data_IF_280287356150
#
_entry.id   IF_280287356150
#
_cell.length_a   1.000
_cell.length_b   1.000
_cell.length_c   1.000
_cell.angle_alpha   90.00
_cell.angle_beta   90.00
_cell.angle_gamma   90.00
#
_symmetry.space_group_name_H-M   'P 1'
#
loop_
_entity.id
_entity.type
_entity.pdbx_description
1 polymer ?
#
# COMPACT_ATOMS: atom_id res chain seq x y z
N UNK A 1 -26.19 -2.60 2.73
CA UNK A 1 -25.75 -3.11 0.84
C UNK A 1 -24.88 -4.96 1.25
N UNK A 2 -25.19 -5.21 0.62
CA UNK A 2 -24.58 -6.72 -0.50
C UNK A 2 -23.18 -6.63 -1.01
N UNK A 3 -22.36 -7.06 -0.46
CA UNK A 3 -21.00 -6.32 -1.41
C UNK A 3 -20.48 -7.30 -1.85
N UNK A 4 -20.31 -7.90 -3.39
CA UNK A 4 -19.25 -9.09 -3.56
C UNK A 4 -17.97 -8.07 -3.63
N UNK A 5 -16.38 -8.65 -3.31
CA UNK A 5 -15.07 -8.28 -3.36
C UNK A 5 -14.80 -9.71 -4.36
N UNK A 6 -14.36 -9.13 -5.74
CA UNK A 6 -13.62 -9.44 -6.18
C UNK A 6 -11.92 -9.50 -6.80
N UNK A 7 -11.37 -10.70 -6.34
CA UNK A 7 -9.84 -10.07 -6.20
C UNK A 7 -8.60 -11.13 -6.49
N UNK A 8 -7.93 -11.32 -7.29
CA UNK A 8 -6.81 -12.20 -7.99
C UNK A 8 -6.23 -12.59 -6.97
N UNK A 9 -5.94 -11.66 -5.81
CA UNK A 9 -5.16 -11.88 -4.98
C UNK A 9 -5.89 -11.52 -3.03
N UNK A 10 -5.81 -13.00 -2.24
CA UNK A 10 -6.85 -13.01 -0.74
C UNK A 10 -5.65 -13.46 -0.07
N UNK A 11 -6.05 -13.76 1.45
CA UNK A 11 -5.38 -14.08 1.87
C UNK A 11 -5.59 -15.95 1.54
N UNK A 12 -4.63 -16.89 2.39
CA UNK A 12 -3.56 -16.38 2.88
C UNK A 12 -2.06 -15.92 2.49
N UNK A 13 -2.35 -15.72 1.30
CA UNK A 13 -1.19 -14.56 0.78
C UNK A 13 -0.97 -13.26 1.28
N UNK A 14 -0.01 -13.10 1.85
CA UNK A 14 0.41 -11.84 2.05
C UNK A 14 1.15 -10.95 1.25
N UNK A 15 0.50 -9.95 1.08
CA UNK A 15 0.75 -8.76 0.47
C UNK A 15 0.09 -7.02 0.62
N UNK A 16 0.85 -6.22 -0.07
CA UNK A 16 -0.15 -4.62 0.46
C UNK A 16 -1.98 -5.07 0.02
N UNK A 17 -1.84 -5.37 -1.52
CA UNK A 17 -3.50 -5.79 -1.82
C UNK A 17 -4.52 -6.79 -0.36
N UNK A 18 -3.28 -7.79 -0.89
CA UNK A 18 -4.80 -8.77 -0.03
C UNK A 18 -4.76 -8.35 1.65
N UNK A 19 -4.05 -7.73 2.24
CA UNK A 19 -3.96 -7.05 3.43
C UNK A 19 -5.15 -5.72 3.58
N UNK A 20 -4.92 -5.30 3.08
CA UNK A 20 -6.01 -4.04 2.28
C UNK A 20 -7.62 -4.52 2.33
N UNK A 21 -7.21 -5.49 1.36
CA UNK A 21 -9.14 -5.90 0.95
C UNK A 21 -9.27 -6.82 1.99
N UNK A 22 -8.40 -7.68 2.37
CA UNK A 22 -9.07 -8.08 3.99
C UNK A 22 -9.65 -7.10 5.27
N UNK A 23 -8.82 -6.09 5.72
CA UNK A 23 -9.23 -5.21 6.48
C UNK A 23 -10.01 -4.35 5.95
N UNK A 24 -10.68 -4.08 4.75
CA UNK A 24 -11.70 -3.02 3.74
C UNK A 24 -12.93 -4.06 4.60
N UNK A 25 -12.81 -5.60 4.11
CA UNK A 25 -14.22 -6.40 4.05
C UNK A 25 -14.39 -6.77 5.46
N UNK A 26 -13.24 -6.48 6.72
CA UNK A 26 -13.78 -6.43 7.86
C UNK A 26 -14.44 -5.34 8.01
N UNK A 27 -13.60 -3.76 8.11
CA UNK A 27 -14.57 -2.99 8.17
C UNK A 27 -15.63 -2.85 8.10
N UNK A 28 -16.00 -3.19 6.45
CA UNK A 28 -17.19 -2.96 6.10
C UNK A 28 -18.65 -4.10 6.91
N UNK A 29 -17.73 -5.32 7.17
CA UNK A 29 -19.03 -6.20 8.35
C UNK A 29 -19.11 -5.21 9.83
N UNK A 30 -18.34 -5.12 10.12
CA UNK A 30 -18.08 -4.25 11.31
C UNK A 30 -18.94 -3.07 11.15
N UNK A 31 -19.33 -2.55 10.07
CA UNK A 31 -20.32 -1.49 9.39
C UNK A 31 -21.88 -2.05 9.00
N UNK A 32 -22.03 -3.05 9.50
CA UNK A 32 -23.20 -4.04 9.11
C UNK A 32 -23.21 -3.98 7.78
N UNK A 33 -22.72 -4.50 6.61
CA UNK A 33 -22.85 -4.80 5.73
C UNK A 33 -22.49 -6.39 5.65
N UNK A 34 -23.46 -7.27 4.37
CA UNK A 34 -22.72 -8.51 3.81
C UNK A 34 -22.27 -8.58 3.08
N UNK A 35 -20.93 -9.10 3.14
CA UNK A 35 -19.67 -9.01 2.29
C UNK A 35 -19.27 -10.77 2.19
N UNK A 36 -19.27 -10.53 0.83
CA UNK A 36 -18.40 -12.19 0.56
C UNK A 36 -17.02 -11.47 -0.46
N UNK A 37 -16.25 -12.16 -0.48
CA UNK A 37 -15.12 -12.45 -1.58
C UNK A 37 -15.22 -13.76 -2.30
N UNK A 38 -14.63 -13.55 -3.74
CA UNK A 38 -14.32 -13.93 -4.58
C UNK A 38 -12.88 -13.91 -5.26
N UNK A 39 -11.98 -15.10 -5.17
CA UNK A 39 -10.60 -15.01 -5.68
C UNK A 39 -10.24 -15.86 -6.18
N UNK A 40 -8.75 -16.07 -7.09
CA UNK A 40 -8.17 -17.37 -7.29
C UNK A 40 -7.34 -17.63 -6.40
N UNK A 41 -7.37 -17.01 -5.41
CA UNK A 41 -5.99 -17.39 -4.48
C UNK A 41 -6.42 -18.91 -3.79
N UNK A 42 -5.30 -19.81 -3.61
CA UNK A 42 -5.54 -21.13 -3.25
C UNK A 42 -5.87 -20.86 -1.39
N UNK A 43 -6.36 -21.97 -0.75
CA UNK A 43 -6.30 -21.46 0.63
C UNK A 43 -7.66 -22.70 1.28
N UNK A 44 -7.72 -22.43 2.44
CA UNK A 44 -8.33 -23.03 3.49
C UNK A 44 -10.18 -22.33 2.61
N UNK A 45 -11.33 -23.20 3.46
CA UNK A 45 -12.48 -22.55 3.27
C UNK A 45 -13.01 -21.87 4.36
N UNK A 46 -12.95 -20.40 3.99
CA UNK A 46 -13.37 -19.18 4.90
C UNK A 46 -15.30 -18.85 4.53
N UNK A 47 -15.64 -18.64 5.74
CA UNK A 47 -17.29 -18.18 5.64
C UNK A 47 -17.32 -16.59 4.49
N UNK A 48 -17.78 -16.83 3.44
CA UNK A 48 -18.01 -16.08 2.67
C UNK A 48 -16.90 -15.76 1.89
N UNK A 49 -16.10 -16.85 1.50
CA UNK A 49 -14.97 -16.48 1.20
C UNK A 49 -14.88 -18.15 -0.22
N UNK A 50 -15.31 -17.45 -2.10
CA UNK A 50 -15.37 -18.16 -2.80
C UNK A 50 -14.47 -18.42 -3.55
N UNK A 51 -13.54 -19.47 -3.71
CA UNK A 51 -12.56 -19.54 -4.30
C UNK A 51 -12.29 -20.44 -5.42
N UNK A 52 -11.82 -19.89 -6.46
CA UNK A 52 -12.04 -20.13 -7.75
C UNK A 52 -10.48 -20.53 -8.42
N UNK A 53 -10.13 -21.44 -8.18
CA UNK A 53 -8.91 -21.88 -8.72
C UNK A 53 -8.44 -22.81 -9.74
N UNK A 54 -7.57 -22.77 -10.83
CA UNK A 54 -7.17 -23.40 -11.30
C UNK A 54 -5.61 -23.82 -10.93
N UNK A 55 -5.13 -25.24 -11.32
CA UNK A 55 -3.90 -25.41 -11.03
C UNK A 55 -3.53 -25.29 -12.66
N UNK A 56 -2.84 -24.03 -12.85
CA UNK A 56 -2.35 -23.75 -13.69
C UNK A 56 -0.81 -23.57 -13.37
N UNK A 57 0.50 -23.37 -14.21
CA UNK A 57 1.63 -23.91 -14.32
C UNK A 57 1.93 -21.63 -13.44
N UNK A 58 3.11 -22.01 -12.24
CA UNK A 58 3.24 -20.32 -11.82
C UNK A 58 2.39 -19.53 -11.18
N UNK A 59 1.19 -20.90 -9.84
CA UNK A 59 0.18 -20.29 -9.57
C UNK A 59 -0.37 -18.98 -10.15
N UNK A 60 -0.70 -19.02 -11.64
CA UNK A 60 -1.42 -17.91 -12.29
C UNK A 60 -2.86 -17.79 -11.78
N UNK A 61 -3.22 -16.38 -11.49
CA UNK A 61 -4.80 -15.93 -11.00
C UNK A 61 -5.65 -15.76 -12.37
N UNK A 62 -5.57 -16.85 -12.76
CA UNK A 62 -6.45 -17.17 -14.34
C UNK A 62 -7.33 -18.12 -14.53
N UNK A 63 -8.60 -18.61 -14.67
CA UNK A 63 -9.82 -20.06 -14.27
C UNK A 63 -9.97 -19.76 -16.16
N UNK A 64 -10.01 -21.04 -16.81
CA UNK A 64 -10.43 -20.77 -18.53
C UNK A 64 -11.76 -20.71 -18.39
N UNK A 65 -12.52 -21.23 -17.17
CA UNK A 65 -13.87 -20.68 -16.79
C UNK A 65 -14.13 -19.67 -15.71
N UNK A 66 -13.64 -19.02 -15.83
CA UNK A 66 -13.32 -17.94 -14.21
C UNK A 66 -14.65 -16.89 -14.62
N UNK A 67 -15.27 -16.63 -15.82
CA UNK A 67 -16.12 -15.82 -16.00
C UNK A 67 -17.87 -16.02 -15.86
N UNK A 68 -17.76 -18.19 -16.36
CA UNK A 68 -18.66 -18.67 -16.21
C UNK A 68 -18.76 -18.97 -13.78
N UNK A 69 -17.71 -19.00 -13.41
CA UNK A 69 -18.23 -19.20 -12.46
C UNK A 69 -18.47 -18.42 -11.40
N UNK A 70 -17.57 -16.47 -12.38
CA UNK A 70 -18.32 -15.61 -11.29
C UNK A 70 -19.65 -14.84 -11.37
N UNK A 71 -20.11 -15.34 -13.20
CA UNK A 71 -21.60 -15.06 -13.31
C UNK A 71 -22.45 -16.48 -12.61
N UNK A 72 -22.23 -17.15 -12.00
CA UNK A 72 -22.71 -18.25 -11.22
C UNK A 72 -22.97 -18.00 -9.69
N UNK A 73 -22.09 -17.57 -9.44
CA UNK A 73 -21.87 -16.57 -8.02
C UNK A 73 -22.99 -15.45 -7.66
N UNK A 74 -22.27 -14.42 -9.02
CA UNK A 74 -23.57 -13.27 -9.13
C UNK A 74 -24.92 -13.41 -9.11
N UNK A 75 -25.57 -14.20 -9.67
CA UNK A 75 -26.85 -14.71 -10.36
C UNK A 75 -27.11 -15.47 -8.74
N UNK A 76 -26.40 -16.17 -7.70
CA UNK A 76 -26.75 -16.66 -6.91
C UNK A 76 -27.23 -16.02 -5.53
N UNK A 77 -26.18 -14.81 -5.64
CA UNK A 77 -25.96 -14.20 -4.26
C UNK A 77 -26.73 -12.73 -4.30
N UNK A 78 -27.49 -12.24 -4.55
CA UNK A 78 -28.32 -11.08 -4.59
C UNK A 78 -27.70 -10.06 -4.23
N UNK A 79 -26.28 -9.69 -5.04
CA UNK A 79 -25.74 -8.74 -4.73
C UNK A 79 -26.24 -7.35 -5.09
N UNK A 80 -25.54 -5.94 -4.29
CA UNK A 80 -26.06 -4.68 -4.64
C UNK A 80 -25.24 -3.99 -5.71
N UNK A 81 -23.73 -4.57 -5.45
CA UNK A 81 -22.60 -3.84 -5.51
C UNK A 81 -21.58 -5.29 -6.65
N UNK A 82 -20.48 -4.99 -7.14
CA UNK A 82 -19.66 -5.42 -7.00
C UNK A 82 -18.19 -5.12 -7.14
N UNK A 83 -17.46 -4.90 -6.02
CA UNK A 83 -16.14 -4.24 -5.83
C UNK A 83 -14.68 -5.09 -5.66
N UNK A 84 -14.63 -4.65 -7.03
CA UNK A 84 -13.43 -5.66 -7.87
C UNK A 84 -12.33 -4.93 -7.61
N UNK A 85 -11.07 -5.62 -6.97
CA UNK A 85 -9.40 -5.04 -6.96
C UNK A 85 -8.75 -5.66 -7.63
N UNK A 86 -8.07 -4.62 -8.71
CA UNK A 86 -6.72 -4.76 -9.48
C UNK A 86 -5.24 -4.46 -9.41
N UNK A 87 -4.86 -4.82 -9.62
CA UNK A 87 -3.25 -4.83 -9.44
C UNK A 87 -2.56 -3.77 -10.59
N UNK A 88 -1.50 -4.02 -11.54
CA UNK A 88 -0.84 -3.90 -12.79
C UNK A 88 -1.51 -4.63 -13.63
N UNK A 89 -1.92 -5.70 -13.29
CA UNK A 89 -2.32 -6.89 -14.40
C UNK A 89 -3.06 -7.37 -13.38
N UNK A 90 -4.02 -7.97 -13.86
CA UNK A 90 -5.19 -8.78 -12.80
C UNK A 90 -6.43 -9.57 -13.68
N UNK A 91 -5.83 -10.49 -14.61
CA UNK A 91 -7.20 -10.81 -15.75
C UNK A 91 -8.30 -11.42 -14.79
N UNK A 92 -7.86 -12.13 -13.32
CA UNK A 92 -8.99 -12.77 -12.69
C UNK A 92 -10.53 -11.82 -12.15
N UNK A 93 -9.33 -10.52 -11.60
CA UNK A 93 -10.49 -9.80 -11.60
C UNK A 93 -11.15 -8.95 -12.84
N UNK A 94 -10.67 -8.67 -13.71
CA UNK A 94 -11.15 -7.85 -14.72
C UNK A 94 -12.25 -9.29 -15.61
N UNK A 95 -12.08 -10.20 -15.69
CA UNK A 95 -12.88 -11.30 -15.59
C UNK A 95 -14.59 -11.02 -15.00
N UNK A 96 -14.13 -10.39 -13.51
CA UNK A 96 -15.06 -9.77 -12.14
C UNK A 96 -15.56 -8.99 -12.96
N UNK A 97 -15.18 -8.12 -13.14
CA UNK A 97 -15.63 -6.39 -13.81
C UNK A 97 -16.64 -7.06 -15.75
N UNK A 98 -16.10 -8.21 -16.26
CA UNK A 98 -17.21 -8.31 -17.38
C UNK A 98 -18.36 -9.27 -16.77
N UNK A 99 -17.93 -9.76 -15.93
CA UNK A 99 -19.25 -10.68 -15.30
C UNK A 99 -20.21 -9.92 -14.67
N UNK A 100 -19.99 -9.05 -13.81
CA UNK A 100 -20.88 -7.96 -13.15
C UNK A 100 -21.44 -7.29 -14.18
N UNK A 101 -20.74 -6.69 -15.16
CA UNK A 101 -21.52 -5.37 -16.16
C UNK A 101 -22.35 -6.68 -16.59
N UNK A 102 -22.12 -8.11 -17.16
CA UNK A 102 -22.67 -9.18 -17.74
C UNK A 102 -24.20 -9.20 -17.13
N UNK A 103 -24.04 -9.07 -15.12
CA UNK A 103 -24.69 -9.49 -14.59
C UNK A 103 -25.91 -8.38 -14.12
N UNK A 104 -25.79 -7.04 -14.97
CA UNK A 104 -26.30 -5.89 -14.39
C UNK A 104 -25.73 -5.27 -13.34
N UNK A 105 -24.72 -5.50 -12.36
CA UNK A 105 -24.58 -5.21 -11.21
C UNK A 105 -23.77 -4.12 -11.34
N UNK A 106 -23.73 -3.22 -10.53
CA UNK A 106 -23.26 -1.85 -10.29
C UNK A 106 -21.80 -2.53 -10.24
N UNK A 107 -20.40 -1.71 -10.44
CA UNK A 107 -19.07 -2.25 -10.63
C UNK A 107 -18.47 -1.00 -10.29
N UNK A 108 -17.74 -1.09 -8.93
CA UNK A 108 -16.64 -0.07 -8.62
C UNK A 108 -15.48 -1.07 -8.53
N UNK A 109 -14.18 -0.70 -8.99
CA UNK A 109 -13.13 -1.23 -9.65
C UNK A 109 -11.82 0.12 -8.80
N UNK A 110 -11.27 -1.05 -7.97
CA UNK A 110 -10.52 -0.28 -7.10
C UNK A 110 -8.86 -0.74 -7.94
N UNK A 111 -7.83 0.70 -8.34
CA UNK A 111 -6.71 0.34 -8.86
C UNK A 111 -5.79 0.14 -7.55
N UNK A 112 -4.86 -0.64 -7.28
CA UNK A 112 -3.95 -0.89 -6.14
C UNK A 112 -2.90 -0.27 -6.90
N UNK A 113 -2.26 -0.36 -7.78
CA UNK A 113 -1.29 -0.08 -8.46
C UNK A 113 -0.83 1.14 -9.12
N UNK A 114 0.08 1.78 -9.44
CA UNK A 114 0.30 3.15 -10.21
C UNK A 114 0.71 2.65 -11.29
N UNK A 115 -0.14 2.82 -12.84
CA UNK A 115 -0.13 2.89 -14.09
C UNK A 115 1.23 3.39 -14.52
N UNK A 116 2.32 2.61 -14.85
CA UNK A 116 3.10 2.92 -15.63
C UNK A 116 3.12 3.00 -17.37
N UNK A 117 4.17 3.45 -17.78
CA UNK A 117 3.60 3.43 -19.67
C UNK A 117 3.03 2.39 -20.10
N UNK A 118 3.96 0.95 -19.72
CA UNK A 118 3.27 -0.11 -20.21
C UNK A 118 2.23 -0.48 -19.70
N UNK A 119 1.58 -0.44 -18.62
CA UNK A 119 0.34 -0.99 -18.15
C UNK A 119 -0.53 0.12 -18.40
N UNK A 120 -0.05 1.32 -19.02
CA UNK A 120 -1.14 2.27 -19.71
C UNK A 120 -1.03 1.84 -21.03
N UNK A 121 -0.07 1.41 -21.80
CA UNK A 121 -0.24 0.99 -23.28
C UNK A 121 -1.63 -0.22 -23.37
N UNK A 122 -1.27 -1.87 -22.42
CA UNK A 122 -1.79 -2.53 -22.13
C UNK A 122 -3.47 -2.08 -22.14
N UNK A 123 -3.64 -1.33 -20.98
CA UNK A 123 -4.87 -0.82 -20.98
C UNK A 123 -5.72 0.06 -22.22
N UNK A 124 -5.24 0.97 -23.05
CA UNK A 124 -5.54 1.37 -24.04
C UNK A 124 -5.97 -0.08 -25.05
N UNK A 125 -5.24 -1.04 -24.95
CA UNK A 125 -5.72 -2.02 -26.43
C UNK A 125 -6.48 -2.71 -25.59
N UNK A 126 -6.61 -2.68 -24.19
CA UNK A 126 -8.10 -3.60 -23.80
C UNK A 126 -9.02 -2.69 -24.51
N UNK A 127 -9.09 -1.34 -24.13
CA UNK A 127 -9.94 -0.07 -24.51
C UNK A 127 -10.61 -0.38 -25.87
N UNK A 128 -9.47 -0.49 -27.32
CA UNK A 128 -9.92 -0.82 -28.31
C UNK A 128 -10.12 -1.82 -28.45
N UNK A 129 -9.84 -3.15 -27.98
CA UNK A 129 -10.72 -4.13 -27.80
C UNK A 129 -12.02 -4.46 -27.89
N UNK A 130 -12.18 -4.27 -26.11
CA UNK A 130 -13.45 -4.42 -25.73
C UNK A 130 -14.24 -2.96 -25.55
N UNK A 131 -13.89 -2.20 -25.52
CA UNK A 131 -15.04 -0.90 -25.25
C UNK A 131 -14.98 -1.11 -23.81
N UNK A 132 -14.13 -1.30 -22.88
CA UNK A 132 -14.55 -1.12 -21.17
C UNK A 132 -15.00 0.18 -20.90
N UNK A 133 -14.56 1.12 -20.96
CA UNK A 133 -14.66 2.69 -21.27
C UNK A 133 -16.76 3.13 -21.18
N UNK A 134 -17.33 1.79 -21.89
CA UNK A 134 -18.61 1.92 -21.99
C UNK A 134 -19.63 0.92 -20.96
N UNK A 135 -18.66 0.25 -19.93
CA UNK A 135 -19.00 -0.51 -19.35
C UNK A 135 -19.91 -0.27 -18.27
N UNK A 136 -20.41 1.53 -18.03
CA UNK A 136 -20.58 1.96 -16.71
C UNK A 136 -19.93 1.48 -15.61
N UNK A 137 -18.77 1.47 -15.46
CA UNK A 137 -18.34 1.49 -14.24
C UNK A 137 -17.68 2.72 -13.48
N UNK A 138 -16.69 2.71 -12.49
CA UNK A 138 -16.59 3.33 -11.53
C UNK A 138 -15.36 2.94 -11.17
N UNK A 139 -14.00 3.71 -11.75
CA UNK A 139 -12.88 3.35 -11.22
C UNK A 139 -12.33 4.49 -9.63
N UNK A 140 -11.42 3.52 -8.86
CA UNK A 140 -11.20 4.08 -7.56
C UNK A 140 -9.57 3.53 -7.64
N UNK A 141 -9.20 5.15 -7.30
CA UNK A 141 -7.15 5.10 -7.02
C UNK A 141 -7.46 5.21 -5.40
N UNK A 142 -6.32 4.60 -5.14
CA UNK A 142 -5.16 4.54 -3.83
C UNK A 142 -4.58 5.95 -3.48
N UNK A 143 -4.50 7.02 -4.31
CA UNK A 143 -3.84 7.89 -4.16
C UNK A 143 -4.17 9.23 -5.29
N UNK A 144 -4.17 10.41 -5.32
CA UNK A 144 -3.67 11.18 -6.28
C UNK A 144 -2.97 10.97 -7.57
N UNK A 145 -1.61 10.32 -6.52
CA UNK A 145 -0.47 10.36 -7.49
C UNK A 145 -0.95 8.92 -8.57
N UNK A 146 -1.98 7.90 -8.08
CA UNK A 146 -2.07 6.63 -8.70
C UNK A 146 -3.56 7.10 -9.89
N UNK A 147 -4.06 8.16 -9.10
CA UNK A 147 -5.34 8.27 -10.56
C UNK A 147 -5.07 8.80 -11.45
N UNK A 148 -3.90 9.93 -11.23
CA UNK A 148 -3.83 10.97 -12.49
C UNK A 148 -3.18 9.62 -13.78
N UNK A 149 -2.39 8.57 -13.59
CA UNK A 149 -2.18 7.80 -15.48
C UNK A 149 -3.63 6.98 -15.45
N UNK A 150 -4.08 6.78 -14.42
CA UNK A 150 -5.72 6.22 -14.80
C UNK A 150 -6.73 7.09 -15.05
N UNK A 151 -6.68 7.82 -14.92
CA UNK A 151 -7.91 9.14 -15.79
C UNK A 151 -7.30 9.64 -16.77
N UNK A 152 -5.75 9.77 -17.16
CA UNK A 152 -5.33 10.03 -19.00
C UNK A 152 -5.72 8.65 -19.50
N UNK A 153 -6.34 7.55 -18.87
CA UNK A 153 -6.29 6.34 -19.44
C UNK A 153 -8.12 6.15 -19.63
N UNK A 154 -8.38 6.65 -19.01
CA UNK A 154 -9.75 6.05 -18.48
C UNK A 154 -10.51 7.35 -19.56
N UNK A 155 -10.43 8.64 -19.54
CA UNK A 155 -11.07 9.48 -19.98
C UNK A 155 -12.16 10.09 -19.31
N UNK A 156 -13.03 11.19 -19.66
CA UNK A 156 -14.26 11.98 -18.92
C UNK A 156 -15.05 10.82 -19.18
N UNK A 157 -15.30 9.88 -19.63
CA UNK A 157 -16.40 8.93 -19.55
C UNK A 157 -16.29 8.08 -18.61
N UNK A 158 -15.54 7.93 -17.76
CA UNK A 158 -15.03 6.98 -16.56
C UNK A 158 -14.93 7.64 -15.55
N UNK A 159 -15.94 7.84 -14.35
CA UNK A 159 -15.42 8.49 -13.17
C UNK A 159 -13.69 7.97 -12.75
N UNK A 160 -13.36 8.64 -12.09
CA UNK A 160 -11.96 7.79 -11.23
C UNK A 160 -11.38 8.75 -9.78
N UNK A 161 -12.29 8.30 -8.86
CA UNK A 161 -12.03 8.45 -7.63
C UNK A 161 -10.96 8.51 -7.20
N UNK A 162 -10.63 8.77 -5.95
CA UNK A 162 -9.52 8.94 -4.83
C UNK A 162 -10.66 8.10 -3.27
N UNK A 163 -10.14 6.80 -3.42
CA UNK A 163 -10.41 6.07 -2.22
C UNK A 163 -8.95 5.82 -1.53
N UNK A 164 -8.44 6.76 -0.19
CA UNK A 164 -7.25 6.05 0.28
C UNK A 164 -7.67 4.54 0.84
N UNK A 165 -6.36 4.01 0.72
CA UNK A 165 -6.26 2.85 1.86
C UNK A 165 -6.58 3.32 3.39
N UNK A 166 -7.44 1.97 4.14
CA UNK A 166 -7.86 1.91 5.42
C UNK A 166 -6.78 1.75 6.52
N UNK A 167 -6.60 2.60 7.36
CA UNK A 167 -5.82 1.84 8.60
C UNK A 167 -6.38 2.27 9.54
N UNK A 168 -6.21 1.39 11.36
CA UNK A 168 -6.64 1.91 12.37
C UNK A 168 -5.60 2.26 12.98
N UNK A 169 -5.63 3.85 12.94
CA UNK A 169 -4.61 4.73 13.60
C UNK A 169 -4.56 4.40 14.65
N UNK A 170 -5.49 4.59 15.84
CA UNK A 170 -5.10 3.72 17.25
C UNK A 170 -4.10 2.52 17.42
N UNK A 171 -3.86 1.69 16.67
CA UNK A 171 -3.86 -0.08 16.94
C UNK A 171 -1.80 0.81 16.36
N UNK A 172 -1.28 1.78 15.81
CA UNK A 172 -0.28 1.76 15.68
C UNK A 172 0.44 2.95 16.66
N UNK A 173 -0.12 3.42 17.60
CA UNK A 173 0.50 4.46 18.32
C UNK A 173 0.54 3.57 19.74
N UNK A 174 2.15 4.31 20.01
CA UNK A 174 2.40 3.60 20.86
C UNK A 174 1.95 3.84 21.89
N UNK A 175 1.98 2.98 22.95
CA UNK A 175 0.69 3.07 24.46
C UNK A 175 1.76 4.70 24.85
N UNK A 176 0.96 5.40 26.36
CA UNK A 176 1.41 5.65 26.95
C UNK A 176 2.13 5.77 28.03
N UNK A 177 2.94 5.71 28.18
CA UNK A 177 3.89 5.06 29.29
C UNK A 177 4.26 3.33 29.16
N UNK A 178 4.34 2.81 28.38
CA UNK A 178 5.30 1.63 27.58
C UNK A 178 6.79 1.44 28.04
N UNK A 179 6.99 1.16 28.85
CA UNK A 179 9.02 1.12 29.25
C UNK A 179 9.56 0.51 27.62
N UNK A 180 8.84 -0.09 26.74
CA UNK A 180 8.83 -0.17 25.09
C UNK A 180 9.29 1.25 24.72
N UNK A 181 8.75 2.26 25.04
CA UNK A 181 8.86 3.45 24.60
C UNK A 181 10.16 4.55 25.24
N UNK A 182 10.09 4.33 26.75
CA UNK A 182 11.54 4.49 27.27
C UNK A 182 13.04 4.39 27.61
N UNK A 183 13.02 2.58 27.39
CA UNK A 183 13.89 1.59 26.83
C UNK A 183 14.40 1.76 25.90
N UNK A 184 13.68 2.10 24.59
CA UNK A 184 14.15 1.96 23.22
C UNK A 184 15.04 3.43 23.10
N UNK A 185 14.39 4.53 23.96
CA UNK A 185 14.94 5.98 23.65
C UNK A 185 16.03 6.26 24.47
N UNK A 186 16.05 5.06 25.81
CA UNK A 186 17.01 5.56 26.84
C UNK A 186 18.20 4.82 26.78
N UNK A 187 17.96 3.39 25.91
CA UNK A 187 19.55 3.17 25.02
C UNK A 187 20.37 4.46 23.72
N UNK A 188 20.00 5.65 25.00
CA UNK A 188 20.90 6.70 24.22
C UNK A 188 22.42 6.95 24.08
N UNK A 189 22.38 6.39 22.94
CA UNK A 189 24.05 6.65 22.80
C UNK A 189 23.87 8.11 21.42
N UNK A 190 22.24 8.49 21.48
CA UNK A 190 22.91 9.39 20.27
C UNK A 190 22.27 9.01 18.64
N UNK A 191 22.08 7.81 18.69
CA UNK A 191 22.06 6.96 17.44
C UNK A 191 20.97 7.06 16.74
N UNK A 192 20.59 7.80 15.45
CA UNK A 192 19.67 8.06 14.64
C UNK A 192 18.99 6.72 14.18
N UNK A 193 17.93 5.76 14.50
CA UNK A 193 17.42 4.58 14.16
C UNK A 193 16.85 5.05 12.36
N UNK A 194 17.09 4.64 11.32
CA UNK A 194 16.10 4.84 9.95
C UNK A 194 15.89 3.39 9.66
N UNK A 195 14.29 3.40 9.57
CA UNK A 195 13.71 2.29 9.15
C UNK A 195 12.93 2.45 7.59
N UNK A 196 13.13 1.23 7.20
CA UNK A 196 12.18 0.89 6.04
C UNK A 196 11.82 -0.35 6.09
N UNK A 197 10.49 -0.79 5.52
CA UNK A 197 9.67 -1.88 5.48
C UNK A 197 9.04 -2.10 3.75
N UNK A 198 9.11 -3.42 3.64
CA UNK A 198 8.37 -3.51 2.23
C UNK A 198 9.21 -4.94 0.91
N UNK A 199 8.54 -5.06 0.48
CA UNK A 199 8.95 -6.08 -0.55
C UNK A 199 10.52 -5.46 -1.10
N UNK A 200 11.52 -6.77 -1.14
CA UNK A 200 12.66 -6.37 -1.88
C UNK A 200 12.56 -6.69 -3.53
N UNK A 201 11.62 -6.35 -3.96
CA UNK A 201 11.45 -6.70 -5.44
C UNK A 201 11.75 -5.04 -5.99
N UNK A 202 12.67 -5.62 -7.35
CA UNK A 202 12.89 -4.54 -8.26
C UNK A 202 12.64 -3.47 -8.73
N UNK A 203 11.43 -3.59 -9.05
CA UNK A 203 10.51 -2.12 -8.94
C UNK A 203 10.35 -1.47 -7.91
N UNK A 204 10.73 -1.75 -6.42
CA UNK A 204 10.82 -0.93 -5.24
C UNK A 204 12.03 -0.43 -5.43
N UNK A 205 12.90 -0.86 -6.13
CA UNK A 205 14.07 -0.34 -6.26
C UNK A 205 15.27 -0.41 -4.82
N UNK A 206 15.19 -1.26 -3.96
CA UNK A 206 15.84 -1.68 -2.95
C UNK A 206 17.35 -1.22 -2.78
N UNK A 207 18.09 -1.43 -3.94
CA UNK A 207 19.66 -0.96 -4.13
C UNK A 207 19.79 0.53 -3.98
N UNK A 208 18.68 1.04 -4.50
CA UNK A 208 18.71 2.36 -4.43
C UNK A 208 18.58 3.20 -3.26
N UNK A 209 17.48 2.45 -2.48
CA UNK A 209 17.68 2.42 -1.19
C UNK A 209 19.19 2.36 0.15
N UNK A 210 19.50 0.99 -0.36
CA UNK A 210 21.03 0.83 0.21
C UNK A 210 21.95 2.27 -0.56
N UNK A 211 22.44 3.02 -1.33
CA UNK A 211 22.52 3.46 -1.87
C UNK A 211 22.51 5.35 -1.39
N UNK A 212 21.19 5.31 -0.95
CA UNK A 212 20.49 6.47 -0.40
C UNK A 212 21.06 6.14 1.02
N UNK A 213 21.09 5.38 1.62
CA UNK A 213 21.47 5.51 2.92
C UNK A 213 22.98 5.30 3.38
N UNK A 214 23.81 4.99 2.49
CA UNK A 214 25.41 5.16 2.40
C UNK A 214 25.96 6.64 2.19
N UNK A 215 24.74 7.27 0.93
CA UNK A 215 25.26 8.82 0.31
C UNK A 215 25.01 9.50 1.54
N UNK A 216 23.75 9.19 2.68
CA UNK A 216 23.51 9.79 3.74
C UNK A 216 24.46 10.28 4.70
N UNK A 217 24.80 8.74 4.71
CA UNK A 217 26.14 8.54 6.30
C UNK A 217 26.79 9.20 6.05
N UNK A 218 27.35 9.32 4.62
CA UNK A 218 28.45 10.02 4.15
C UNK A 218 28.50 11.29 4.64
N UNK A 219 27.48 12.15 4.69
CA UNK A 219 26.97 13.50 4.64
C UNK A 219 26.96 13.91 5.93
N UNK A 220 26.05 13.31 6.61
CA UNK A 220 25.95 13.23 8.25
C UNK A 220 27.48 13.31 8.69
N UNK A 221 27.46 14.68 10.19
CA UNK A 221 28.67 14.75 10.86
C UNK A 221 28.88 13.68 11.58
N UNK A 222 30.33 13.34 11.50
CA UNK A 222 30.62 12.20 12.12
C UNK A 222 30.44 12.11 13.73
N UNK A 223 29.70 13.15 14.97
CA UNK A 223 29.28 13.18 15.82
C UNK A 223 27.84 12.64 16.14
N UNK A 224 27.15 12.47 14.39
CA UNK A 224 25.96 11.84 14.57
C UNK A 224 25.69 10.07 14.15
N UNK A 225 25.62 9.12 14.79
CA UNK A 225 25.54 8.00 14.75
C UNK A 225 24.23 7.95 14.10
N UNK A 226 24.37 6.68 13.28
CA UNK A 226 23.34 6.43 12.59
C UNK A 226 22.70 4.88 12.06
N UNK A 227 22.05 4.00 12.16
CA UNK A 227 21.63 2.65 12.29
C UNK A 227 20.42 2.67 11.26
N UNK A 228 20.42 1.60 10.64
CA UNK A 228 19.17 1.56 10.04
C UNK A 228 18.58 0.09 9.63
N UNK A 229 17.50 -0.28 9.68
CA UNK A 229 16.77 -1.94 9.48
C UNK A 229 16.01 -1.33 8.37
N UNK A 230 16.09 -2.52 7.63
CA UNK A 230 15.19 -2.55 6.48
C UNK A 230 14.47 -3.75 6.78
N UNK A 231 13.23 -4.28 6.40
CA UNK A 231 12.16 -5.31 6.72
C UNK A 231 11.89 -5.63 5.57
N UNK A 232 11.88 -7.04 5.18
CA UNK A 232 11.17 -7.51 3.98
C UNK A 232 12.01 -8.60 3.43
N UNK A 233 11.42 -8.88 2.61
CA UNK A 233 11.70 -10.19 1.64
C UNK A 233 11.57 -9.78 -0.03
N UNK A 234 12.36 -10.48 -0.35
CA UNK A 234 12.37 -10.52 -2.09
C UNK A 234 13.57 -10.81 -2.80
N UNK A 235 13.76 -11.04 -4.36
CA UNK A 235 14.39 -11.65 -5.11
C UNK A 235 15.90 -10.42 -5.16
N UNK A 236 15.41 -9.56 -4.92
CA UNK A 236 16.68 -8.72 -4.55
C UNK A 236 17.63 -9.12 -3.16
N UNK A 237 17.16 -9.52 -2.18
CA UNK A 237 17.92 -9.85 -0.90
C UNK A 237 19.15 -10.54 -1.52
N UNK A 238 19.34 -10.82 -1.81
CA UNK A 238 20.77 -11.38 -2.04
C UNK A 238 21.97 -10.33 -2.53
N UNK A 239 21.41 -9.65 -3.70
CA UNK A 239 22.01 -8.68 -4.48
C UNK A 239 22.47 -7.52 -2.93
N UNK A 240 21.61 -7.39 -2.12
CA UNK A 240 21.41 -6.18 -0.99
C UNK A 240 22.13 -6.63 -0.03
N UNK A 241 22.20 -7.45 0.28
CA UNK A 241 23.67 -8.80 1.52
C UNK A 241 24.92 -7.84 0.78
N UNK A 242 25.08 -8.82 -0.88
CA UNK A 242 26.23 -8.46 -1.52
C UNK A 242 26.72 -7.34 -0.91
N UNK A 243 25.67 -5.78 -1.82
CA UNK A 243 26.45 -4.89 -1.58
C UNK A 243 26.68 -4.50 0.01
N UNK A 244 25.63 -4.90 0.86
CA UNK A 244 26.12 -4.35 2.46
C UNK A 244 27.68 -5.01 2.69
N UNK A 245 27.72 -6.01 2.24
CA UNK A 245 29.64 -6.92 2.61
C UNK A 245 30.35 -5.75 1.81
N UNK A 246 30.42 -5.81 0.38
CA UNK A 246 31.16 -4.88 -0.19
C UNK A 246 31.57 -3.26 -0.04
N UNK A 247 30.36 -2.98 0.61
CA UNK A 247 30.26 -1.67 0.81
C UNK A 247 30.54 -1.28 2.39
N UNK A 248 30.74 -2.52 3.29
CA UNK A 248 31.17 -2.53 4.82
C UNK A 248 30.12 -1.83 5.57
N UNK A 249 28.66 -1.40 5.09
CA UNK A 249 27.95 -1.34 5.69
C UNK A 249 27.14 -2.24 6.98
N UNK A 250 28.21 -2.00 8.06
CA UNK A 250 27.52 -3.29 9.25
C UNK A 250 26.47 -2.61 10.14
N UNK A 251 26.10 -1.19 9.73
CA UNK A 251 25.33 -0.46 10.75
C UNK A 251 23.60 -0.78 10.10
N UNK A 252 23.62 -1.27 8.60
CA UNK A 252 22.18 -1.72 7.95
C UNK A 252 22.27 -3.25 8.20
N UNK A 253 20.71 -3.10 8.61
CA UNK A 253 20.32 -4.73 9.18
C UNK A 253 18.88 -5.00 8.17
N UNK A 254 19.62 -6.40 7.69
CA UNK A 254 18.67 -6.94 6.87
C UNK A 254 17.63 -8.28 7.77
N UNK A 255 16.81 -8.32 8.58
CA UNK A 255 16.42 -8.88 9.30
C UNK A 255 15.06 -10.07 8.46
N UNK A 256 15.18 -9.98 7.58
CA UNK A 256 14.20 -10.31 6.88
C UNK A 256 12.16 -9.75 6.83
N UNK A 257 11.44 -11.01 7.02
CA UNK A 257 10.09 -10.34 7.28
C UNK A 257 10.01 -10.45 8.86
N UNK A 258 8.91 -9.23 9.00
CA UNK A 258 8.54 -8.79 10.43
C UNK A 258 6.88 -9.57 10.39
N UNK A 259 6.35 -9.34 11.36
CA UNK A 259 5.01 -9.80 11.72
C UNK A 259 4.32 -8.32 11.75
N UNK A 260 3.28 -7.90 11.99
CA UNK A 260 2.82 -6.41 12.31
C UNK A 260 3.06 -6.00 13.71
N UNK A 261 3.14 -7.05 14.80
CA UNK A 261 3.35 -6.77 15.84
C UNK A 261 4.99 -5.77 15.77
N UNK A 262 5.96 -6.93 15.11
CA UNK A 262 7.32 -7.00 15.12
C UNK A 262 7.43 -5.94 14.66
N UNK A 263 7.01 -5.13 13.39
CA UNK A 263 6.72 -3.80 13.10
C UNK A 263 6.40 -2.66 13.53
N UNK A 264 5.54 -2.84 14.65
CA UNK A 264 5.00 -1.91 15.49
C UNK A 264 6.22 -1.55 16.44
N UNK A 265 6.74 -2.69 16.97
CA UNK A 265 7.56 -2.69 18.17
C UNK A 265 8.57 -1.84 17.57
N UNK A 266 9.24 -2.00 16.20
CA UNK A 266 9.75 -1.42 15.59
C UNK A 266 10.08 -0.23 15.28
N UNK A 267 9.20 -0.22 14.70
CA UNK A 267 8.46 1.73 14.45
C UNK A 267 8.66 2.44 15.80
N UNK A 268 8.01 1.92 17.01
CA UNK A 268 8.26 2.29 18.29
C UNK A 268 9.55 3.01 18.52
N UNK A 269 10.90 2.12 17.88
CA UNK A 269 11.93 2.76 18.34
C UNK A 269 13.12 3.38 17.21
N UNK A 270 11.82 3.91 16.38
CA UNK A 270 12.57 4.15 14.79
C UNK A 270 12.51 6.04 15.18
N UNK A 271 13.66 6.63 14.39
CA UNK A 271 13.72 7.95 14.49
C UNK A 271 13.46 8.80 13.06
N UNK A 272 13.05 8.25 12.11
CA UNK A 272 12.79 8.26 10.68
C UNK A 272 12.91 6.82 9.64
N UNK A 273 11.50 7.24 9.02
CA UNK A 273 11.08 6.40 8.09
C UNK A 273 11.13 6.45 6.70
N UNK A 274 11.78 6.08 5.92
CA UNK A 274 12.39 5.94 4.44
C UNK A 274 11.47 4.93 3.38
N UNK A 275 10.58 6.09 2.97
CA UNK A 275 9.72 5.23 1.44
C UNK A 275 10.46 5.93 0.05
N UNK A 276 11.67 5.33 -0.25
CA UNK A 276 12.37 5.87 -1.41
C UNK A 276 11.41 5.58 -2.93
N UNK A 277 10.95 4.66 -2.79
CA UNK A 277 10.35 4.14 -4.07
C UNK A 277 9.39 5.34 -5.04
N UNK A 278 10.07 5.31 -6.16
CA UNK A 278 9.20 6.30 -7.19
C UNK A 278 7.88 5.47 -7.56
N UNK A 279 7.31 4.86 -7.68
CA UNK A 279 6.30 4.80 -8.13
C UNK A 279 5.47 3.70 -7.03
N UNK A 280 5.37 4.05 -5.95
CA UNK A 280 5.15 3.86 -4.70
C UNK A 280 2.98 4.70 -4.67
N UNK A 281 2.36 3.43 -5.11
CA UNK A 281 0.73 4.07 -5.59
C UNK A 281 0.02 4.09 -4.29
N UNK A 282 0.58 3.92 -2.78
CA UNK A 282 0.02 4.56 -1.85
C UNK A 282 0.71 4.35 -0.36
N UNK A 283 2.22 3.67 -0.66
CA UNK A 283 2.63 3.37 1.18
C UNK A 283 1.93 2.86 2.59
N UNK A 284 1.62 1.88 2.11
CA UNK A 284 0.89 1.57 3.52
C UNK A 284 1.83 1.79 5.03
N UNK A 285 3.13 1.11 4.64
CA UNK A 285 4.24 1.44 5.55
C UNK A 285 5.03 2.82 6.01
N UNK A 286 4.35 3.36 5.02
CA UNK A 286 4.94 4.78 5.70
C UNK A 286 3.77 5.82 6.55
N UNK A 287 1.95 5.08 6.32
CA UNK A 287 0.96 5.43 6.72
C UNK A 287 1.48 4.34 8.53
N UNK A 288 1.58 3.45 8.21
CA UNK A 288 1.87 2.85 10.04
C UNK A 288 2.96 3.65 10.67
N UNK A 289 4.24 4.05 9.50
CA UNK A 289 4.78 4.80 10.44
C UNK A 289 4.51 6.00 10.99
N UNK A 290 3.58 7.09 10.11
CA UNK A 290 3.25 8.02 10.35
C UNK A 290 2.36 7.81 11.91
N UNK A 291 1.65 6.88 11.46
CA UNK A 291 0.44 6.47 12.64
C UNK A 291 1.32 6.16 14.06
N UNK A 292 2.35 5.39 14.02
CA UNK A 292 3.51 5.14 15.01
C UNK A 292 4.27 6.22 15.57
N UNK A 293 4.12 7.73 15.18
CA UNK A 293 4.91 9.31 15.34
C UNK A 293 6.01 9.16 14.74
N UNK A 294 6.57 8.58 13.55
CA UNK A 294 7.47 8.18 12.71
C UNK A 294 7.88 8.98 12.03
N UNK A 295 8.29 10.52 11.41
CA UNK A 295 9.00 11.84 10.64
C UNK A 295 9.12 10.59 9.77
N UNK A 296 8.84 11.05 8.44
CA UNK A 296 8.69 10.26 7.18
C UNK A 296 9.40 10.60 6.18
N UNK A 297 10.23 9.91 5.64
CA UNK A 297 10.75 10.51 3.87
C UNK A 297 10.51 9.78 2.98
N UNK A 298 9.91 10.31 1.79
CA UNK A 298 9.26 10.06 0.84
C UNK A 298 9.48 10.71 -0.55
N UNK A 299 9.09 10.33 -2.04
CA UNK A 299 8.91 10.51 -2.92
C UNK A 299 7.73 11.83 -3.14
N UNK A 300 7.68 13.24 -3.50
CA UNK A 300 6.87 13.80 -3.67
C UNK A 300 5.78 13.20 -4.78
N UNK A 301 6.39 12.61 -5.90
CA UNK A 301 5.52 12.27 -6.88
C UNK A 301 4.47 10.62 -6.21
N UNK A 302 4.95 9.91 -4.89
CA UNK A 302 4.34 8.67 -4.94
C UNK A 302 2.85 9.17 -4.16
N UNK A 303 2.38 8.12 -3.61
CA UNK A 303 0.62 8.27 -2.87
C UNK A 303 1.08 8.82 -1.51
N UNK A 304 2.05 8.53 -1.07
CA UNK A 304 2.74 9.30 0.09
C UNK A 304 2.61 10.69 0.55
N UNK A 305 2.40 11.10 -0.92
CA UNK A 305 2.33 12.91 -0.54
C UNK A 305 0.65 12.93 -0.36
N UNK A 306 0.10 12.21 -0.19
CA UNK A 306 -1.66 12.37 0.03
C UNK A 306 -1.80 12.10 1.81
N UNK A 307 -0.91 11.55 2.87
CA UNK A 307 -0.89 12.14 3.72
C UNK A 307 0.25 12.24 4.51
N UNK A 308 0.97 12.63 3.88
CA UNK A 308 2.57 13.47 4.48
C UNK A 308 2.94 15.01 3.92
N UNK A 309 2.53 15.52 4.40
CA UNK A 309 2.90 17.36 4.04
C UNK A 309 4.11 17.40 4.21
N UNK A 310 5.39 17.98 3.71
CA UNK A 310 6.81 19.05 3.73
C UNK A 310 6.80 19.63 5.15
N UNK A 311 7.60 19.03 5.96
CA UNK A 311 7.66 19.95 7.69
C UNK A 311 6.69 19.88 8.69
N UNK A 312 5.28 19.12 8.22
CA UNK A 312 4.64 18.87 9.25
C UNK A 312 4.59 17.13 9.52
N UNK A 313 4.43 16.11 8.47
CA UNK A 313 4.21 14.35 8.78
C UNK A 313 6.00 13.96 8.31
N UNK A 314 6.82 14.73 7.79
CA UNK A 314 8.14 14.42 7.23
C UNK A 314 8.58 15.20 6.14
N UNK A 315 9.41 14.72 5.32
CA UNK A 315 10.07 15.49 4.32
C UNK A 315 9.81 15.18 3.29
N UNK A 316 9.36 15.21 1.34
CA UNK A 316 8.84 14.90 0.82
C UNK A 316 10.29 15.27 0.06
N UNK A 317 11.00 14.34 -1.36
CA UNK A 317 11.85 14.77 -1.85
C UNK A 317 11.63 14.47 -3.35
N UNK A 318 12.05 15.23 -4.78
CA UNK A 318 11.63 15.09 -6.20
C UNK A 318 12.70 14.29 -6.72
N UNK A 319 13.61 14.58 -6.01
CA UNK A 319 15.33 13.75 -6.83
C UNK A 319 15.52 12.92 -5.47
N UNK A 320 17.04 12.04 -6.47
CA UNK A 320 17.53 11.20 -5.16
C UNK A 320 18.38 12.26 -4.47
N UNK A 321 18.54 13.35 -4.56
CA UNK A 321 19.76 14.19 -3.59
C UNK A 321 18.73 14.75 -2.43
N UNK A 322 17.54 15.46 -3.16
CA UNK A 322 16.23 15.40 -2.58
C UNK A 322 16.10 14.64 -1.01
N UNK A 323 15.83 13.62 -1.35
CA UNK A 323 15.60 12.19 -0.19
C UNK A 323 17.02 12.17 0.44
N UNK A 324 18.24 12.06 -0.01
CA UNK A 324 19.59 11.98 0.52
C UNK A 324 19.67 13.61 1.84
N UNK A 325 19.15 14.36 1.36
CA UNK A 325 18.94 15.83 1.93
C UNK A 325 17.98 15.45 3.20
N UNK A 326 17.18 15.32 2.39
CA UNK A 326 15.96 14.89 4.12
C UNK A 326 16.35 14.03 4.59
N UNK A 327 16.72 13.14 4.18
CA UNK A 327 17.46 11.89 5.83
C UNK A 327 18.45 12.74 6.51
N UNK A 328 19.44 13.12 5.23
CA UNK A 328 20.68 13.95 6.49
C UNK A 328 19.81 15.19 7.26
N UNK A 329 18.71 15.76 7.29
CA UNK A 329 18.12 16.55 7.72
C UNK A 329 17.51 16.58 9.14
N UNK A 330 16.92 15.31 8.06
CA UNK A 330 16.46 14.69 9.89
C UNK A 330 16.94 14.19 10.83
N UNK A 331 18.50 13.30 10.73
CA UNK A 331 19.44 12.73 11.19
C UNK A 331 20.03 14.18 12.24
N UNK A 332 20.62 15.39 11.57
CA UNK A 332 21.09 15.68 12.31
C UNK A 332 20.28 17.19 13.01
N UNK A 333 18.84 17.62 12.45
CA UNK A 333 17.85 18.26 13.16
C UNK A 333 17.11 17.46 14.35
N UNK A 334 17.65 17.46 15.56
CA UNK A 334 16.91 16.77 16.25
C UNK A 334 15.73 17.17 17.12
N UNK A 335 15.49 18.77 16.81
CA UNK A 335 14.64 19.51 17.12
C UNK A 335 13.37 19.22 16.45
N UNK A 336 13.89 19.33 14.61
CA UNK A 336 12.50 18.83 13.63
C UNK A 336 11.67 17.70 14.00
N UNK A 337 13.31 16.80 13.79
CA UNK A 337 12.24 15.24 13.83
C UNK A 337 11.68 15.41 15.28
N UNK A 338 12.04 15.80 16.53
CA UNK A 338 11.25 15.84 17.48
C UNK A 338 9.36 16.40 17.40
N UNK A 339 9.68 17.85 16.71
CA UNK A 339 8.64 18.49 16.67
C UNK A 339 7.36 18.05 15.41
N UNK A 340 8.10 17.29 14.29
CA UNK A 340 7.37 16.05 13.36
C UNK A 340 6.96 15.16 14.16
N UNK A 341 8.12 14.35 14.98
CA UNK A 341 7.27 12.81 15.66
C UNK A 341 5.77 13.77 16.46
N UNK A 342 6.14 14.94 17.34
CA UNK A 342 5.00 15.11 18.00
C UNK A 342 3.85 15.15 17.04
N UNK A 343 4.00 15.97 16.18
CA UNK A 343 2.51 16.33 15.36
C UNK A 343 2.31 15.32 14.65
N UNK A 344 2.69 14.52 14.92
CA UNK A 344 2.82 12.67 14.09
C UNK A 344 1.80 11.97 15.10
N UNK A 345 1.82 12.03 16.63
CA UNK A 345 1.24 11.63 17.58
C UNK A 345 -0.30 12.46 17.91
N UNK A 346 -0.01 13.16 17.70
CA UNK A 346 -1.68 14.66 18.09
C UNK A 346 -2.24 14.20 17.03
N UNK A 347 -2.12 14.07 15.90
CA UNK A 347 -2.86 14.34 14.28
C UNK A 347 -3.01 12.65 13.83
N UNK A 348 -3.97 12.70 12.89
CA UNK A 348 -4.52 11.61 12.35
C UNK A 348 -4.69 11.74 10.50
N UNK A 349 -4.54 10.87 10.24
CA UNK A 349 -4.26 11.10 8.67
C UNK A 349 -5.91 10.28 8.47
N UNK A 350 -7.21 11.67 8.53
CA UNK A 350 -8.45 11.36 8.80
C UNK A 350 -8.96 10.73 7.63
N UNK A 351 -8.31 11.21 6.25
CA UNK A 351 -8.73 10.48 4.78
C UNK A 351 -8.83 8.55 4.52
N UNK A 352 -7.69 8.42 5.88
CA UNK A 352 -7.13 6.83 5.99
C UNK A 352 -7.74 6.42 6.58
N UNK A 353 -8.79 6.97 8.13
CA UNK A 353 -9.61 5.99 9.03
C UNK A 353 -10.55 5.44 8.33
N UNK A 354 -11.09 4.40 8.83
CA UNK A 354 -12.14 3.40 8.02
C UNK A 354 -13.28 3.73 8.29
N UNK A 355 -13.55 5.05 8.89
CA UNK A 355 -14.83 5.86 8.59
C UNK A 355 -14.84 6.47 7.13
N UNK A 356 -13.84 7.24 7.16
CA UNK A 356 -14.04 7.89 5.72
C UNK A 356 -13.71 7.42 4.69
N UNK A 357 -13.06 6.10 4.78
CA UNK A 357 -12.41 4.93 3.79
C UNK A 357 -14.06 4.78 3.28
N UNK A 358 -15.01 4.15 4.24
CA UNK A 358 -16.28 3.44 4.09
C UNK A 358 -17.38 4.41 3.26
N UNK A 359 -17.05 5.50 3.72
CA UNK A 359 -17.86 6.54 3.20
C UNK A 359 -17.51 6.83 2.53
N UNK A 360 -16.28 7.45 1.71
CA UNK A 360 -15.69 7.52 -0.04
C UNK A 360 -16.15 6.11 -0.91
N UNK A 361 -16.53 4.84 -0.25
CA UNK A 361 -16.84 3.57 -1.02
C UNK A 361 -18.43 3.72 -0.95
N UNK A 362 -19.04 4.12 -0.01
CA UNK A 362 -20.67 4.05 0.02
C UNK A 362 -21.06 5.30 -1.17
N UNK A 363 -20.38 6.57 -1.41
CA UNK A 363 -20.23 7.16 -2.53
C UNK A 363 -20.01 6.73 -3.83
N UNK A 364 -18.84 6.03 -3.98
CA UNK A 364 -18.45 4.99 -5.31
C UNK A 364 -19.47 4.11 -5.47
N UNK A 365 -20.44 3.75 -4.93
CA UNK A 365 -21.21 2.41 -5.15
C UNK A 365 -22.76 2.98 -5.60
N UNK A 366 -23.20 4.41 -4.88
CA UNK A 366 -24.33 4.95 -5.58
C UNK A 366 -23.86 5.36 -6.87
N UNK A 367 -22.51 6.00 -6.80
CA UNK A 367 -22.50 6.51 -8.44
C UNK A 367 -22.30 5.59 -9.17
N UNK A 368 -22.31 4.29 -8.96
CA UNK A 368 -22.08 2.92 -9.88
C UNK A 368 -23.38 2.51 -9.92
N UNK A 369 -24.50 2.94 -9.10
CA UNK A 369 -25.84 2.20 -9.46
C UNK A 369 -26.48 3.52 -10.03
N UNK A 370 -26.46 4.74 -10.09
CA UNK A 370 -26.51 5.37 -10.80
C UNK A 370 -26.73 5.71 -12.24
#
# INVERSE_FOLDING_TARGET
VRILHVSDCYLPRLGGIEVQVADLVRAQREAGHTVEVVTATPGERLPGVHRVVANLPFDLPVHPRGTAHLLRIMASGRYDVAHVHTGAVSPFAWMGVHAAVRSGLPVVATVHSMWDPVTRGVYRALEAAFGWRRWGLVLTAVSEAAARPIRAVAGPRVPVQVVSNGLDVTSWRPEPGSERHSAVRDAGDGTVHVVAVGRLAPRKQPLRLLKLLETARDRVPGNVAMRATIVGDGPARGRMERYLRVRRMSWVSLPGRYSREQIKDLLAGADVFVAPAPRESFGLAALEARAAGVPVVARAQSGVADFVRPGKEGLLGRTFDDLVASVVRLARDSALRQSIAEHNRETEPVRCSWPAVLEGFAHCYELAGS
#
